data_IF_333760515821
#
_entry.id   IF_333760515821
#
_cell.length_a   1.000
_cell.length_b   1.000
_cell.length_c   1.000
_cell.angle_alpha   90.00
_cell.angle_beta   90.00
_cell.angle_gamma   90.00
#
_symmetry.space_group_name_H-M   'P 1'
#
loop_
_entity.id
_entity.type
_entity.pdbx_description
1 polymer ?
#
# COMPACT_ATOMS: atom_id res chain seq x y z
N UNK A 1 19.51 -13.14 -8.48
CA UNK A 1 18.35 -13.20 -7.75
C UNK A 1 18.66 -11.91 -6.93
N UNK A 2 17.56 -11.10 -6.86
CA UNK A 2 17.53 -9.99 -5.92
C UNK A 2 17.36 -10.28 -4.73
N UNK A 3 17.26 -10.13 -4.09
CA UNK A 3 17.42 -10.52 -2.08
C UNK A 3 15.68 -9.80 -1.97
N UNK A 4 14.80 -10.08 -1.40
CA UNK A 4 14.21 -9.38 -0.57
C UNK A 4 14.11 -8.37 0.24
N UNK A 5 13.43 -7.53 -0.51
CA UNK A 5 12.91 -6.54 0.27
C UNK A 5 12.66 -6.60 2.18
N UNK A 6 13.27 -5.50 2.76
CA UNK A 6 12.91 -5.96 4.30
C UNK A 6 11.30 -5.02 4.60
N UNK A 7 10.21 -5.89 4.82
CA UNK A 7 9.23 -5.09 5.62
C UNK A 7 9.57 -4.22 6.96
N UNK A 8 9.97 -3.42 6.90
CA UNK A 8 10.62 -2.25 8.10
C UNK A 8 9.66 -1.86 9.19
N UNK A 9 8.60 -1.30 8.21
CA UNK A 9 7.46 -0.53 9.15
C UNK A 9 6.40 -1.01 8.62
N UNK A 10 5.54 -1.12 9.78
CA UNK A 10 3.57 -1.06 8.68
C UNK A 10 3.28 0.11 10.12
N UNK A 11 2.47 1.13 9.42
CA UNK A 11 2.05 2.24 10.10
C UNK A 11 0.89 1.65 10.98
N UNK A 12 1.21 2.17 12.03
CA UNK A 12 -0.33 1.80 13.08
C UNK A 12 -1.46 1.91 12.27
N UNK A 13 -2.10 3.27 11.69
CA UNK A 13 -3.21 3.15 10.92
C UNK A 13 -3.43 2.13 9.39
N UNK A 14 -2.39 1.50 9.02
CA UNK A 14 -2.23 0.20 8.18
C UNK A 14 -2.84 -0.99 8.88
N UNK A 15 -2.45 -1.22 9.71
CA UNK A 15 -3.48 -2.14 10.81
C UNK A 15 -4.36 -2.23 10.97
N UNK A 16 -5.04 -0.59 11.62
CA UNK A 16 -6.68 -0.46 11.09
C UNK A 16 -7.42 -0.52 10.01
N UNK A 17 -6.46 0.23 9.22
CA UNK A 17 -7.21 -0.33 7.54
C UNK A 17 -7.07 -1.71 7.17
N UNK A 18 -6.35 -2.39 7.41
CA UNK A 18 -6.51 -3.98 7.19
C UNK A 18 -7.81 -4.72 8.07
N UNK A 19 -7.63 -4.44 9.63
CA UNK A 19 -9.19 -4.25 10.34
C UNK A 19 -10.62 -4.11 9.72
N UNK A 20 -10.52 -3.18 9.03
CA UNK A 20 -11.67 -2.70 8.49
C UNK A 20 -12.28 -3.34 7.06
N UNK A 21 -11.50 -4.01 6.84
CA UNK A 21 -11.34 -4.33 5.61
C UNK A 21 -12.50 -5.42 5.23
N UNK A 22 -13.62 -5.68 4.56
CA UNK A 22 -14.71 -6.40 5.05
C UNK A 22 -14.91 -7.54 5.23
N UNK A 23 -14.07 -8.50 4.30
CA UNK A 23 -13.78 -10.17 4.60
C UNK A 23 -12.18 -10.60 4.82
N UNK A 24 -11.79 -11.41 4.93
CA UNK A 24 -10.77 -12.40 5.17
C UNK A 24 -10.27 -12.68 3.75
N UNK A 25 -10.75 -12.77 2.84
CA UNK A 25 -10.40 -12.85 1.36
C UNK A 25 -9.53 -11.34 0.72
N UNK A 26 -10.30 -10.22 1.27
CA UNK A 26 -9.76 -9.11 0.54
C UNK A 26 -8.49 -8.83 1.78
N UNK A 27 -8.48 -9.09 3.01
CA UNK A 27 -7.26 -9.08 3.95
C UNK A 27 -6.54 -9.78 3.37
N UNK A 28 -6.62 -10.79 3.26
CA UNK A 28 -5.43 -11.63 2.92
C UNK A 28 -4.53 -11.51 1.34
N UNK A 29 -5.52 -11.14 0.17
CA UNK A 29 -4.72 -10.22 -0.78
C UNK A 29 -4.21 -9.82 -0.64
N UNK A 30 -4.38 -8.49 0.42
CA UNK A 30 -3.75 -6.96 0.84
C UNK A 30 -2.18 -7.30 1.18
N UNK A 31 -2.24 -8.61 1.97
CA UNK A 31 -1.26 -8.69 2.76
C UNK A 31 0.01 -9.45 1.65
N UNK A 32 -0.91 -10.62 0.59
CA UNK A 32 -0.53 -11.53 -0.45
C UNK A 32 0.67 -10.23 -1.22
N UNK A 33 -0.44 -9.11 -1.59
CA UNK A 33 0.46 -8.05 -2.72
C UNK A 33 1.63 -7.37 -1.91
N UNK A 34 1.45 -7.19 -0.68
CA UNK A 34 2.41 -6.02 -0.20
C UNK A 34 3.75 -7.27 -0.01
N UNK A 35 3.47 -8.88 0.56
CA UNK A 35 4.62 -9.78 0.04
C UNK A 35 5.08 -9.88 -1.05
N UNK A 36 4.52 -9.89 -2.31
CA UNK A 36 4.57 -9.86 -3.67
C UNK A 36 5.33 -8.20 -3.95
N UNK A 37 5.36 -7.41 -3.74
CA UNK A 37 6.46 -6.11 -3.78
C UNK A 37 7.76 -6.78 -2.57
N UNK A 38 7.62 -6.67 -1.51
CA UNK A 38 8.91 -7.17 -0.74
C UNK A 38 9.58 -8.34 -1.67
N UNK A 39 9.06 -9.10 -2.05
CA UNK A 39 9.86 -10.19 -3.16
C UNK A 39 10.27 -9.46 -4.09
N UNK A 40 10.14 -7.95 -4.32
CA UNK A 40 10.54 -8.03 -6.18
C UNK A 40 9.65 -8.44 -6.91
N UNK A 41 8.80 -9.15 -6.82
CA UNK A 41 8.05 -10.26 -7.92
C UNK A 41 7.10 -8.81 -8.82
N UNK A 42 6.89 -7.68 -8.01
CA UNK A 42 5.96 -6.89 -8.50
C UNK A 42 6.37 -5.53 -7.89
N UNK A 43 5.38 -4.42 -8.88
CA UNK A 43 6.09 -3.34 -8.49
C UNK A 43 5.01 -2.07 -9.14
N UNK A 44 4.57 -1.41 -7.79
CA UNK A 44 3.24 -0.45 -8.34
C UNK A 44 3.70 0.89 -8.93
N UNK A 45 2.50 1.40 -9.22
CA UNK A 45 2.91 2.81 -9.60
C UNK A 45 2.93 3.67 -9.29
N UNK A 46 4.03 4.75 -9.33
CA UNK A 46 4.08 5.74 -8.65
C UNK A 46 2.75 6.51 -8.59
N UNK A 47 2.89 7.67 -7.31
CA UNK A 47 1.79 8.29 -7.20
C UNK A 47 2.39 9.37 -7.49
N UNK A 48 1.69 10.44 -7.53
CA UNK A 48 1.59 12.15 -8.14
C UNK A 48 0.89 13.12 -7.12
N UNK A 49 1.67 13.75 -6.52
CA UNK A 49 0.86 15.15 -6.00
C UNK A 49 -0.43 15.44 -6.61
N UNK A 50 -1.36 15.78 -5.33
CA UNK A 50 -2.59 15.92 -6.63
C UNK A 50 -3.24 17.02 -5.31
N UNK A 51 -3.83 18.26 -5.54
CA UNK A 51 -4.82 18.91 -5.19
C UNK A 51 -5.58 18.41 -3.96
N UNK A 52 -6.43 17.34 -4.30
CA UNK A 52 -6.84 16.99 -3.21
C UNK A 52 -6.96 15.80 -2.65
N UNK A 53 -5.40 15.61 -2.12
CA UNK A 53 -5.33 13.69 -1.69
C UNK A 53 -4.25 14.33 -0.72
N UNK A 54 -3.23 15.69 -0.67
CA UNK A 54 -2.18 16.20 -0.47
C UNK A 54 -1.28 15.50 -0.90
N UNK A 55 0.13 15.60 -0.44
CA UNK A 55 1.64 14.75 -1.01
C UNK A 55 1.80 13.60 -0.69
N UNK A 56 1.24 12.93 -1.72
CA UNK A 56 1.69 11.01 -2.01
C UNK A 56 3.13 10.78 -2.90
N UNK A 57 3.68 11.83 -3.20
CA UNK A 57 4.98 11.66 -4.53
C UNK A 57 5.67 10.78 -4.06
N UNK A 58 5.83 10.33 -2.88
CA UNK A 58 7.59 9.55 -2.44
C UNK A 58 6.21 8.10 -2.40
N UNK A 59 4.57 7.61 -2.66
CA UNK A 59 3.98 6.71 -2.37
C UNK A 59 4.02 5.72 -3.50
N UNK A 60 3.49 4.84 -3.63
CA UNK A 60 3.28 3.79 -5.02
C UNK A 60 2.11 3.55 -4.52
N UNK A 61 1.20 2.60 -5.50
CA UNK A 61 -0.18 2.13 -5.66
C UNK A 61 -0.31 1.14 -6.20
N UNK A 62 -1.11 -0.18 -5.91
CA UNK A 62 -1.54 -1.48 -6.24
C UNK A 62 -3.02 -1.29 -6.36
N UNK A 63 -3.10 -1.95 -7.56
CA UNK A 63 -4.79 -2.41 -7.89
C UNK A 63 -5.00 -3.76 -7.31
N UNK A 64 -6.21 -4.24 -6.45
CA UNK A 64 -6.38 -5.52 -6.43
C UNK A 64 -7.67 -5.69 -5.90
N UNK A 65 -8.46 -7.03 -6.10
CA UNK A 65 -9.56 -6.96 -5.79
C UNK A 65 -9.82 -8.71 -5.80
N UNK A 66 -10.53 -9.23 -4.86
CA UNK A 66 -10.58 -11.40 -4.79
C UNK A 66 -11.33 -11.68 -5.89
N UNK A 67 -12.51 -10.61 -6.12
CA UNK A 67 -13.19 -11.49 -7.12
C UNK A 67 -13.03 -11.54 -8.65
N UNK A 68 -11.84 -10.33 -9.01
CA UNK A 68 -11.03 -10.48 -10.31
C UNK A 68 -12.28 -9.78 -11.61
N UNK A 69 -13.53 -10.00 -11.36
CA UNK A 69 -14.31 -9.81 -12.54
C UNK A 69 -14.66 -8.61 -12.84
N UNK A 70 -14.46 -7.52 -12.73
CA UNK A 70 -13.99 -6.62 -12.63
C UNK A 70 -12.99 -5.31 -12.39
N UNK A 71 -13.35 -3.85 -12.56
CA UNK A 71 -12.84 -3.13 -11.79
C UNK A 71 -12.16 -2.94 -10.69
N UNK A 72 -10.50 -2.65 -10.35
CA UNK A 72 -10.14 -3.17 -8.89
C UNK A 72 -11.00 -2.43 -7.81
N UNK A 73 -11.51 -3.25 -6.99
CA UNK A 73 -12.59 -2.02 -6.16
C UNK A 73 -11.53 -1.16 -4.64
N UNK A 74 -10.46 -2.27 -4.82
CA UNK A 74 -8.70 -1.88 -3.51
C UNK A 74 -7.98 -1.23 -4.09
N UNK A 75 -7.40 -0.45 -3.18
CA UNK A 75 -5.91 0.03 -3.13
C UNK A 75 -5.32 -0.49 -2.19
N UNK A 76 -3.44 -1.16 -2.30
CA UNK A 76 -2.91 -0.87 -1.66
C UNK A 76 -2.20 0.44 -1.35
N UNK A 77 -1.71 1.16 -0.71
CA UNK A 77 -0.08 1.87 -1.09
C UNK A 77 0.56 1.96 0.01
N UNK A 78 1.92 2.06 -0.48
CA UNK A 78 3.20 1.85 0.17
C UNK A 78 4.02 2.54 -0.30
N UNK A 79 5.40 2.92 0.49
CA UNK A 79 6.67 3.69 0.13
C UNK A 79 7.83 3.06 0.34
N UNK A 80 8.77 3.35 -0.23
CA UNK A 80 10.30 2.55 -0.04
C UNK A 80 10.77 3.64 1.22
N UNK A 81 11.42 3.34 1.79
CA UNK A 81 12.31 3.79 2.81
C UNK A 81 13.72 3.75 2.55
N UNK A 82 14.67 4.55 2.80
CA UNK A 82 15.92 4.38 2.79
C UNK A 82 16.56 3.20 4.41
N UNK A 83 16.92 2.09 4.75
CA UNK A 83 17.73 1.37 5.38
C UNK A 83 18.66 1.82 5.79
N UNK A 84 19.36 1.99 6.88
CA UNK A 84 20.68 2.61 7.55
C UNK A 84 21.88 2.18 6.98
N UNK A 85 21.28 1.11 6.24
CA UNK A 85 22.84 0.14 5.86
C UNK A 85 22.47 -0.23 4.47
N UNK A 86 22.09 0.50 3.20
CA UNK A 86 22.08 0.49 2.01
C UNK A 86 20.88 -0.52 1.46
N UNK A 87 19.61 -0.96 2.05
CA UNK A 87 18.81 -1.69 1.89
C UNK A 87 17.53 -0.61 1.80
N UNK A 88 17.17 -1.25 0.59
CA UNK A 88 15.71 -0.44 -0.05
C UNK A 88 14.91 -1.47 1.26
N UNK A 89 13.47 -1.01 1.64
CA UNK A 89 12.98 -1.21 2.72
C UNK A 89 11.61 -0.78 2.07
N UNK A 90 10.34 -1.91 2.71
CA UNK A 90 9.04 -1.20 2.22
C UNK A 90 8.52 -0.87 3.47
N UNK A 91 7.45 0.15 3.74
CA UNK A 91 6.50 1.22 4.38
C UNK A 91 5.84 0.58 3.86
N UNK A 92 4.47 -0.33 4.54
CA UNK A 92 3.10 -0.31 3.83
C UNK A 92 2.29 0.97 4.69
N UNK A 93 1.53 1.49 3.98
CA UNK A 93 1.22 3.26 4.46
C UNK A 93 -0.58 3.45 4.63
N UNK A 94 -1.39 2.36 3.33
CA UNK A 94 -2.98 2.66 4.04
C UNK A 94 -3.68 1.36 2.87
N UNK A 95 -4.43 0.88 3.01
CA UNK A 95 -5.18 -0.09 2.29
C UNK A 95 -6.70 0.47 2.26
N UNK A 96 -7.56 0.41 1.71
CA UNK A 96 -8.93 0.93 1.25
C UNK A 96 -9.36 0.73 0.00
N UNK A 97 -10.77 1.40 -0.25
CA UNK A 97 -11.67 1.63 -1.91
C UNK A 97 -10.65 2.23 -1.74
N UNK A 98 -11.01 1.93 -3.75
CA UNK A 98 -10.89 3.05 -4.57
C UNK A 98 -11.99 4.29 -4.98
N UNK A 99 -12.82 3.72 -4.66
CA UNK A 99 -13.97 4.53 -4.55
C UNK A 99 -13.77 5.93 -3.29
N UNK A 100 -14.24 7.38 -3.93
CA UNK A 100 -14.06 8.25 -3.31
C UNK A 100 -13.12 8.78 -2.45
N UNK A 101 -11.57 7.87 -3.32
CA UNK A 101 -10.09 8.24 -2.80
C UNK A 101 -9.98 7.89 -1.27
N UNK A 102 -10.44 6.96 -0.98
CA UNK A 102 -10.60 6.56 0.68
C UNK A 102 -9.33 5.88 0.86
N UNK A 103 -8.60 5.17 0.11
CA UNK A 103 -6.95 4.41 0.53
C UNK A 103 -6.02 5.65 -0.20
N UNK A 104 -6.13 6.73 -0.62
CA UNK A 104 -5.27 8.01 -0.24
C UNK A 104 -5.86 8.93 0.66
N UNK A 105 -6.70 9.11 0.97
CA UNK A 105 -7.31 9.98 2.57
C UNK A 105 -7.09 9.63 3.49
N UNK A 106 -6.84 8.33 3.92
CA UNK A 106 -6.59 7.01 4.75
C UNK A 106 -4.15 7.41 4.93
N UNK A 107 -4.10 7.10 3.63
CA UNK A 107 -2.89 7.11 3.28
C UNK A 107 -2.09 8.75 4.13
N UNK A 108 -2.88 9.66 4.08
CA UNK A 108 -2.53 10.87 4.33
C UNK A 108 -2.62 11.25 5.77
N UNK A 109 -3.67 10.61 6.30
CA UNK A 109 -3.99 10.84 7.64
C UNK A 109 -3.11 9.62 8.60
N UNK A 110 -2.57 8.66 7.74
CA UNK A 110 -1.45 7.92 8.46
C UNK A 110 -0.19 8.41 8.26
N UNK A 111 0.18 9.02 7.45
CA UNK A 111 1.34 9.60 7.33
C UNK A 111 1.39 11.15 8.10
N UNK A 112 0.27 11.50 8.72
CA UNK A 112 0.21 12.91 9.10
C UNK A 112 0.13 14.06 8.71
N UNK A 113 -0.27 14.10 7.15
CA UNK A 113 -0.05 15.15 6.19
C UNK A 113 -1.55 15.82 5.62
#
# INVERSE_FOLDING_TARGET
>A
MTAPLKLTAILPGFQQDIDALPDQATKKMALDMLVLVRDGKFTGMKLDSRVGTGDLGDCYKLYFDPDGSGKPRYRLVYRYTPDEINAVAIEAVAVGRRLNLDAYQRAIANLGR
#
